data_IF_921226209079
#
_entry.id   IF_921226209079
#
_cell.length_a   1.000
_cell.length_b   1.000
_cell.length_c   1.000
_cell.angle_alpha   90.00
_cell.angle_beta   90.00
_cell.angle_gamma   90.00
#
_symmetry.space_group_name_H-M   'P 1'
#
loop_
_entity.id
_entity.type
_entity.pdbx_description
1 polymer ?
#
# COMPACT_ATOMS: atom_id res chain seq x y z
N UNK A 1 8.92 -8.91 -13.95
CA UNK A 1 9.26 -8.30 -12.73
C UNK A 1 7.64 -7.63 -11.87
N UNK A 2 7.30 -8.65 -11.03
CA UNK A 2 5.97 -8.35 -10.73
C UNK A 2 5.66 -7.11 -10.09
N UNK A 3 5.27 -6.21 -10.40
CA UNK A 3 4.86 -4.48 -9.24
C UNK A 3 4.25 -5.09 -8.29
N UNK A 4 5.41 -4.89 -7.30
CA UNK A 4 4.77 -5.02 -5.81
C UNK A 4 3.84 -4.12 -5.15
N UNK A 5 2.69 -3.81 -5.15
CA UNK A 5 1.84 -3.53 -4.88
C UNK A 5 2.14 -2.55 -3.35
N UNK A 6 3.05 -1.39 -3.75
CA UNK A 6 3.23 -0.48 -2.50
C UNK A 6 2.88 1.18 -2.65
N UNK A 7 2.56 1.52 -1.40
CA UNK A 7 2.00 3.50 -1.69
C UNK A 7 2.78 4.21 -2.78
N UNK A 8 4.14 3.58 -2.80
CA UNK A 8 5.28 4.57 -3.62
C UNK A 8 4.55 3.47 -5.28
N UNK A 9 4.42 2.51 -5.53
CA UNK A 9 3.87 2.11 -6.59
C UNK A 9 2.50 3.15 -7.01
N UNK A 10 1.85 3.04 -6.06
CA UNK A 10 0.01 3.78 -5.83
C UNK A 10 0.37 4.91 -6.51
N UNK A 11 1.08 5.64 -5.48
CA UNK A 11 1.70 7.26 -5.97
C UNK A 11 1.69 7.77 -7.10
N UNK A 12 2.79 6.73 -7.63
CA UNK A 12 3.91 6.56 -9.14
C UNK A 12 2.63 6.71 -10.24
N UNK A 13 1.46 5.94 -10.04
CA UNK A 13 0.23 5.46 -10.80
C UNK A 13 -0.89 7.02 -10.92
N UNK A 14 -0.52 7.41 -9.39
CA UNK A 14 -1.73 8.68 -9.35
C UNK A 14 -0.96 9.87 -10.00
N UNK A 15 0.09 9.75 -9.71
CA UNK A 15 1.00 10.90 -10.48
C UNK A 15 1.14 11.40 -12.12
N UNK A 16 0.45 12.41 -12.48
CA UNK A 16 0.31 12.91 -13.95
C UNK A 16 1.40 13.86 -14.41
N UNK A 17 2.17 13.73 -15.40
CA UNK A 17 2.80 15.14 -15.82
C UNK A 17 1.82 15.71 -16.86
N UNK A 18 2.28 17.27 -16.52
CA UNK A 18 1.61 18.49 -16.68
C UNK A 18 2.66 18.86 -18.00
N UNK A 19 1.96 19.03 -19.34
CA UNK A 19 2.07 19.41 -20.35
C UNK A 19 1.84 20.82 -20.97
N UNK A 20 2.75 21.85 -21.50
CA UNK A 20 1.82 23.18 -22.08
C UNK A 20 2.16 22.87 -23.62
N UNK A 21 1.23 23.22 -24.43
CA UNK A 21 2.05 23.15 -25.81
C UNK A 21 2.53 21.81 -26.81
N UNK A 22 2.17 20.26 -25.73
CA UNK A 22 2.90 19.07 -25.96
C UNK A 22 4.46 19.24 -25.19
N UNK A 23 4.82 19.53 -24.71
CA UNK A 23 6.10 19.90 -23.86
C UNK A 23 5.97 20.01 -22.06
N UNK A 24 6.94 19.18 -22.26
CA UNK A 24 6.77 19.05 -20.46
C UNK A 24 7.12 20.50 -19.74
N UNK A 25 6.05 21.01 -18.82
CA UNK A 25 5.83 22.21 -18.18
C UNK A 25 5.90 22.03 -16.26
N UNK A 26 5.56 20.75 -15.91
CA UNK A 26 5.33 20.21 -14.45
C UNK A 26 5.11 18.34 -13.64
N UNK A 27 4.62 18.60 -13.20
CA UNK A 27 3.83 17.59 -12.59
C UNK A 27 2.96 17.91 -11.76
N UNK A 28 1.60 16.78 -11.52
CA UNK A 28 0.42 16.77 -10.87
C UNK A 28 -0.01 15.39 -10.17
N UNK A 29 -0.87 15.48 -9.77
CA UNK A 29 -1.05 13.94 -8.94
C UNK A 29 -2.91 14.12 -8.85
N UNK A 30 -3.46 12.95 -8.88
CA UNK A 30 -4.91 12.64 -8.51
C UNK A 30 -5.22 12.59 -7.50
N UNK A 31 -6.43 13.73 -6.98
CA UNK A 31 -6.76 13.68 -5.38
C UNK A 31 -8.13 13.72 -5.22
N UNK A 32 -8.95 13.23 -6.25
CA UNK A 32 -10.28 12.87 -6.73
C UNK A 32 -10.74 12.38 -8.33
N UNK A 33 -11.99 12.07 -7.87
CA UNK A 33 -12.10 11.71 -9.66
C UNK A 33 -12.20 12.67 -10.74
N UNK A 34 -11.27 12.21 -11.25
CA UNK A 34 -10.72 13.07 -12.33
C UNK A 34 -10.31 14.53 -11.96
N UNK A 35 -10.05 14.70 -10.67
CA UNK A 35 -9.36 15.85 -10.16
C UNK A 35 -8.17 15.85 -9.93
N UNK A 36 -6.95 16.73 -10.68
CA UNK A 36 -5.83 16.34 -10.71
C UNK A 36 -4.88 18.02 -10.02
N UNK A 37 -3.93 17.68 -8.61
CA UNK A 37 -3.82 19.07 -8.19
C UNK A 37 -2.01 18.96 -8.69
N UNK A 38 -1.78 20.85 -8.89
CA UNK A 38 -0.58 21.02 -9.31
C UNK A 38 -0.12 22.52 -8.48
N UNK A 39 1.03 22.90 -9.17
CA UNK A 39 1.23 24.13 -8.65
C UNK A 39 0.47 25.28 -9.99
N UNK A 40 0.24 26.39 -9.54
CA UNK A 40 0.07 27.31 -10.37
C UNK A 40 0.37 27.95 -11.27
N UNK A 41 1.88 28.36 -11.19
CA UNK A 41 2.85 28.85 -11.69
C UNK A 41 3.08 27.79 -12.96
N UNK A 42 2.97 26.23 -12.98
CA UNK A 42 3.24 24.86 -13.85
C UNK A 42 1.98 25.82 -15.31
N UNK A 43 0.87 25.79 -14.85
CA UNK A 43 0.05 26.36 -16.08
C UNK A 43 -0.47 27.78 -16.15
N UNK A 44 0.65 28.51 -15.40
CA UNK A 44 0.55 29.73 -15.68
C UNK A 44 0.30 30.43 -17.24
N UNK A 45 0.84 29.63 -18.53
CA UNK A 45 0.67 30.10 -19.75
C UNK A 45 -0.61 29.78 -20.42
N UNK A 46 -1.09 28.71 -19.76
CA UNK A 46 -2.60 28.24 -20.09
C UNK A 46 -3.74 28.94 -19.71
N UNK A 47 -3.22 29.65 -18.10
CA UNK A 47 -4.31 30.61 -17.30
C UNK A 47 -4.71 31.90 -18.13
N UNK A 48 -3.24 32.39 -18.85
CA UNK A 48 -2.73 33.87 -19.76
C UNK A 48 -3.65 33.10 -21.53
N UNK A 49 -4.28 32.16 -21.72
CA UNK A 49 -4.56 31.63 -23.13
C UNK A 49 -3.89 31.50 -24.13
N UNK A 50 -2.45 31.50 -23.34
CA UNK A 50 -1.17 31.50 -24.48
C UNK A 50 -0.63 29.86 -25.05
N UNK A 51 -1.02 28.93 -23.98
CA UNK A 51 -1.03 27.88 -24.39
C UNK A 51 -2.18 26.44 -24.28
N UNK A 52 -1.99 25.51 -24.64
CA UNK A 52 -3.00 24.41 -24.48
C UNK A 52 -2.24 23.64 -23.33
N UNK A 53 -3.30 23.00 -22.58
CA UNK A 53 -3.16 21.92 -21.20
C UNK A 53 -3.32 21.05 -21.57
N UNK A 54 -2.08 19.89 -21.41
CA UNK A 54 -2.45 18.67 -21.73
C UNK A 54 -1.95 17.50 -20.39
N UNK A 55 -2.27 16.86 -19.77
CA UNK A 55 -2.19 15.79 -19.29
C UNK A 55 -1.72 14.42 -20.20
N UNK A 56 -0.41 14.35 -19.32
CA UNK A 56 0.31 12.99 -20.13
C UNK A 56 0.33 11.86 -18.87
N UNK A 57 -0.35 10.50 -18.71
CA UNK A 57 -0.46 9.74 -17.87
C UNK A 57 -0.84 8.45 -18.08
N UNK A 58 0.34 7.72 -17.80
CA UNK A 58 0.51 5.91 -18.77
C UNK A 58 0.40 5.88 -20.24
N UNK A 59 1.05 6.72 -20.69
CA UNK A 59 1.35 6.68 -22.39
C UNK A 59 0.12 7.19 -23.23
N UNK A 60 -1.17 7.93 -22.28
CA UNK A 60 -2.12 8.60 -22.64
C UNK A 60 -1.68 10.35 -22.42
N UNK A 61 -2.64 11.14 -23.37
CA UNK A 61 -2.04 12.82 -23.14
C UNK A 61 -4.36 12.68 -23.55
N UNK A 62 -4.45 13.82 -22.34
CA UNK A 62 -5.47 14.26 -22.56
C UNK A 62 -5.71 15.92 -21.98
N UNK A 63 -6.47 16.42 -22.92
CA UNK A 63 -7.01 17.91 -22.13
C UNK A 63 -7.10 18.14 -21.03
N UNK A 64 -7.01 18.82 -20.63
CA UNK A 64 -7.21 19.18 -19.14
C UNK A 64 -8.47 20.89 -18.57
N UNK A 65 -9.18 20.76 -18.02
CA UNK A 65 -9.62 22.04 -17.62
C UNK A 65 -9.23 22.47 -16.15
N UNK A 66 -9.32 24.00 -16.34
CA UNK A 66 -8.58 24.58 -15.11
C UNK A 66 -9.82 24.68 -14.52
N UNK A 67 -9.78 23.92 -13.15
CA UNK A 67 -11.00 24.41 -12.08
C UNK A 67 -11.00 25.22 -11.65
N UNK A 68 -9.88 25.23 -10.66
CA UNK A 68 -9.38 26.27 -10.25
C UNK A 68 -8.18 26.88 -9.88
N UNK A 69 -7.72 27.82 -10.40
CA UNK A 69 -6.04 28.73 -10.43
C UNK A 69 -6.46 30.50 -9.85
N UNK A 70 -5.25 30.42 -9.08
CA UNK A 70 -5.26 31.94 -8.47
C UNK A 70 -5.27 32.65 -9.52
N UNK A 71 -5.60 34.20 -9.36
CA UNK A 71 -4.94 35.27 -10.42
C UNK A 71 -3.91 35.37 -10.71
N UNK A 72 -3.10 35.96 -9.21
CA UNK A 72 -1.80 35.86 -9.05
C UNK A 72 -0.91 34.97 -8.31
N UNK A 73 -0.24 34.20 -8.61
CA UNK A 73 0.67 32.82 -8.05
C UNK A 73 1.81 33.45 -6.97
N UNK A 74 2.05 34.88 -7.61
CA UNK A 74 3.26 35.51 -6.93
C UNK A 74 2.70 35.49 -5.35
N UNK A 75 1.81 35.69 -4.93
CA UNK A 75 1.43 35.86 -3.89
C UNK A 75 1.58 34.47 -2.86
N UNK A 76 2.44 34.30 -1.66
CA UNK A 76 2.47 33.06 -1.32
C UNK A 76 1.36 31.98 -0.64
N UNK A 77 0.49 32.32 -1.11
CA UNK A 77 -0.79 32.01 -0.40
C UNK A 77 -1.18 31.17 -1.74
N UNK A 78 -1.01 31.78 -2.66
CA UNK A 78 -1.89 31.48 -4.32
C UNK A 78 -1.51 30.35 -5.26
N UNK A 79 -0.03 29.97 -5.44
CA UNK A 79 0.55 28.84 -6.25
C UNK A 79 -0.14 27.33 -6.20
N UNK A 80 -1.46 27.16 -5.99
CA UNK A 80 -1.97 25.72 -6.12
C UNK A 80 -3.07 25.92 -7.29
N UNK A 81 -2.98 24.87 -8.28
CA UNK A 81 -3.98 24.55 -9.17
C UNK A 81 -4.53 23.41 -9.70
N UNK A 82 -5.79 23.67 -9.37
CA UNK A 82 -6.64 22.07 -9.60
C UNK A 82 -7.33 22.44 -11.08
N UNK A 83 -6.86 20.97 -11.44
CA UNK A 83 -7.37 21.11 -12.96
C UNK A 83 -8.17 19.61 -13.25
N UNK A 84 -9.48 19.82 -14.33
CA UNK A 84 -10.62 18.85 -14.28
C UNK A 84 -10.23 18.16 -16.08
N UNK A 85 -9.66 16.67 -15.68
CA UNK A 85 -9.76 15.73 -16.66
C UNK A 85 -10.98 15.05 -16.99
N UNK A 86 -11.38 14.17 -18.19
CA UNK A 86 -12.19 13.07 -18.28
C UNK A 86 -11.84 11.32 -18.38
N UNK A 87 -11.40 11.67 -17.27
CA UNK A 87 -10.44 10.04 -16.83
C UNK A 87 -11.08 9.94 -15.94
N UNK A 88 -12.00 8.35 -16.19
CA UNK A 88 -12.35 8.16 -15.03
C UNK A 88 -11.84 6.31 -13.95
N UNK A 89 -10.98 5.97 -15.06
CA UNK A 89 -10.05 5.11 -14.22
C UNK A 89 -8.89 5.23 -13.83
N UNK A 90 -8.41 6.15 -11.95
CA UNK A 90 -7.26 6.21 -12.06
C UNK A 90 -6.83 6.24 -10.37
N UNK A 91 -6.12 5.96 -9.75
CA UNK A 91 -6.17 5.86 -8.60
C UNK A 91 -5.79 7.25 -7.85
N UNK A 92 -6.49 7.65 -6.72
CA UNK A 92 -6.12 9.21 -6.03
C UNK A 92 -5.35 8.89 -4.58
N UNK A 93 -4.84 9.60 -4.48
CA UNK A 93 -4.21 9.78 -3.57
C UNK A 93 -4.72 10.31 -2.04
N UNK A 94 -4.47 9.43 -0.80
CA UNK A 94 -4.51 10.38 0.33
C UNK A 94 -3.88 11.47 0.71
N UNK A 95 -4.84 12.72 0.62
CA UNK A 95 -3.97 14.39 0.71
C UNK A 95 -4.40 14.20 2.30
N UNK A 96 -3.32 14.44 3.46
CA UNK A 96 -3.41 14.37 4.22
C UNK A 96 -1.96 15.09 4.99
N UNK A 97 -2.61 15.92 6.54
CA UNK A 97 -1.19 15.55 7.06
C UNK A 97 -0.93 16.91 7.24
N UNK A 98 0.67 16.61 7.86
CA UNK A 98 2.06 17.43 8.42
C UNK A 98 3.43 16.57 8.28
N UNK A 99 4.19 17.11 7.63
CA UNK A 99 5.61 16.10 7.93
C UNK A 99 6.44 16.89 8.81
N UNK A 100 6.82 15.73 9.61
CA UNK A 100 7.47 15.81 11.21
C UNK A 100 9.15 16.19 10.76
N UNK A 101 9.70 16.58 11.59
CA UNK A 101 11.03 16.35 11.17
C UNK A 101 11.71 15.20 11.43
N UNK A 102 12.37 15.16 10.69
CA UNK A 102 12.96 13.68 10.20
C UNK A 102 12.32 12.40 9.26
N UNK A 103 11.16 12.67 9.37
CA UNK A 103 9.99 11.77 8.24
C UNK A 103 10.68 11.66 6.97
N UNK A 104 10.66 10.37 6.73
CA UNK A 104 11.12 10.05 5.00
C UNK A 104 9.99 10.32 4.13
N UNK A 105 10.39 10.89 3.18
CA UNK A 105 9.50 11.60 1.97
C UNK A 105 9.78 10.82 1.37
N UNK A 106 8.72 10.02 0.00
CA UNK A 106 8.79 9.62 -1.02
C UNK A 106 8.08 10.54 -1.99
N UNK A 107 8.32 10.61 -3.30
CA UNK A 107 8.10 11.96 -4.12
C UNK A 107 8.31 11.12 -5.78
N UNK A 108 7.18 11.01 -6.35
CA UNK A 108 7.80 10.83 -8.15
C UNK A 108 7.08 12.28 -8.65
N UNK A 109 7.85 12.52 -9.85
CA UNK A 109 7.43 13.51 -10.47
C UNK A 109 7.87 13.78 -11.84
N UNK A 110 8.42 14.73 -12.35
CA UNK A 110 9.01 14.68 -13.83
C UNK A 110 10.38 15.62 -14.01
N UNK A 111 10.73 15.18 -13.74
CA UNK A 111 12.50 16.08 -13.61
C UNK A 111 12.74 16.22 -15.22
N UNK A 112 13.24 17.83 -15.48
CA UNK A 112 13.89 17.87 -17.31
C UNK A 112 14.49 16.91 -17.44
N UNK A 113 15.55 16.37 -16.67
CA UNK A 113 16.49 15.03 -17.07
C UNK A 113 15.96 13.64 -16.80
N UNK A 114 14.61 13.59 -16.70
CA UNK A 114 14.13 12.86 -17.27
C UNK A 114 12.15 12.66 -17.39
N UNK A 115 12.04 12.97 -18.64
CA UNK A 115 10.71 13.56 -19.03
C UNK A 115 9.73 12.23 -18.64
N UNK A 116 10.18 10.91 -18.49
CA UNK A 116 9.42 10.12 -18.51
C UNK A 116 8.67 9.35 -16.84
N UNK A 117 9.46 10.48 -15.65
CA UNK A 117 9.40 10.08 -14.45
C UNK A 117 10.53 9.74 -13.89
N UNK A 118 11.07 10.37 -12.52
CA UNK A 118 11.87 10.02 -11.82
C UNK A 118 11.16 9.74 -10.30
N UNK A 119 11.46 8.52 -9.49
CA UNK A 119 11.31 8.07 -8.26
C UNK A 119 12.37 8.88 -7.33
N UNK A 120 11.82 9.43 -5.94
CA UNK A 120 12.94 10.58 -5.51
C UNK A 120 12.98 10.46 -3.92
N UNK A 121 13.59 9.92 -3.12
CA UNK A 121 13.59 10.29 -2.09
C UNK A 121 14.21 11.42 -1.21
N UNK A 122 13.30 11.70 -0.33
CA UNK A 122 14.03 13.21 0.83
C UNK A 122 13.59 12.66 2.39
N UNK A 123 14.86 13.83 3.21
CA UNK A 123 14.54 13.79 4.47
C UNK A 123 13.87 14.93 4.84
N UNK A 124 12.68 14.68 5.88
CA UNK A 124 12.62 16.55 6.15
C UNK A 124 12.77 17.19 6.89
N UNK A 125 13.47 18.24 6.82
CA UNK A 125 14.36 19.33 7.68
C UNK A 125 13.40 19.41 9.09
N UNK A 126 12.00 19.99 8.78
CA UNK A 126 11.04 20.73 9.19
C UNK A 126 10.03 21.71 9.18
N UNK A 127 9.07 21.86 9.50
CA UNK A 127 8.16 23.29 8.93
C UNK A 127 9.15 24.81 8.85
N UNK A 128 8.34 25.44 8.03
CA UNK A 128 9.38 26.25 7.50
C UNK A 128 7.60 27.54 7.30
N UNK A 129 8.26 28.97 7.70
CA UNK A 129 7.45 29.91 7.56
C UNK A 129 6.60 29.90 8.26
N UNK A 130 5.75 31.41 8.25
CA UNK A 130 4.73 31.76 8.85
C UNK A 130 3.29 30.55 8.87
N UNK A 131 3.24 30.00 10.40
CA UNK A 131 2.07 29.42 10.78
C UNK A 131 2.97 27.74 10.11
N UNK A 132 3.78 27.62 10.58
CA UNK A 132 4.45 26.43 9.55
C UNK A 132 3.96 25.77 8.43
N UNK A 133 3.62 26.22 7.62
CA UNK A 133 2.72 26.69 6.25
C UNK A 133 3.86 25.44 5.51
N UNK A 134 4.80 26.02 5.30
CA UNK A 134 5.63 24.90 4.58
C UNK A 134 6.99 23.71 5.01
N UNK A 135 6.80 22.96 4.15
CA UNK A 135 7.86 21.91 3.89
C UNK A 135 9.03 21.80 4.03
N UNK A 136 10.44 22.32 4.95
CA UNK A 136 11.36 22.13 4.09
C UNK A 136 12.10 20.64 3.77
N UNK A 137 12.70 19.81 2.95
CA UNK A 137 12.97 19.13 2.97
C UNK A 137 14.55 18.48 1.99
N UNK A 138 15.29 17.72 2.01
CA UNK A 138 16.65 17.31 1.82
C UNK A 138 16.89 16.15 0.81
N UNK A 139 18.31 16.09 0.94
CA UNK A 139 18.75 14.70 0.53
C UNK A 139 18.56 14.31 -0.42
N UNK A 140 18.00 14.92 -1.71
CA UNK A 140 17.49 14.26 -3.39
C UNK A 140 17.52 15.64 -3.98
N UNK A 141 17.45 15.41 -5.58
CA UNK A 141 17.32 16.38 -5.97
C UNK A 141 16.10 16.97 -6.32
N UNK A 142 15.69 18.04 -6.67
CA UNK A 142 14.62 19.14 -6.97
C UNK A 142 15.08 20.05 -8.37
N UNK A 143 14.50 19.61 -9.07
CA UNK A 143 14.84 20.31 -10.44
C UNK A 143 13.85 20.52 -11.46
N UNK A 144 13.79 21.28 -12.36
CA UNK A 144 12.50 21.94 -13.17
C UNK A 144 11.55 20.56 -13.54
N UNK A 145 10.72 21.13 -13.83
CA UNK A 145 9.45 19.86 -13.85
C UNK A 145 9.23 18.86 -12.82
N UNK A 146 9.56 19.38 -11.44
CA UNK A 146 9.31 18.40 -10.27
C UNK A 146 8.49 19.68 -9.18
N UNK A 147 8.17 20.94 -9.97
CA UNK A 147 7.19 21.56 -9.03
C UNK A 147 5.79 21.24 -9.49
N UNK A 148 4.92 21.58 -8.33
CA UNK A 148 3.53 20.03 -8.49
C UNK A 148 3.92 18.73 -7.85
N UNK A 149 4.79 17.84 -7.95
CA UNK A 149 4.93 16.48 -7.42
C UNK A 149 4.46 16.33 -5.84
N UNK A 150 3.85 15.24 -6.10
CA UNK A 150 3.30 14.68 -4.55
C UNK A 150 4.49 14.35 -3.52
N UNK A 151 4.42 14.56 -2.43
CA UNK A 151 5.39 14.50 -1.15
C UNK A 151 4.42 13.31 -0.36
N UNK A 152 4.62 12.03 -0.82
CA UNK A 152 4.37 10.83 0.59
C UNK A 152 5.15 10.62 1.57
N UNK A 153 4.68 11.18 2.91
CA UNK A 153 5.36 10.66 3.99
C UNK A 153 4.78 9.29 4.23
N UNK A 154 5.95 8.60 4.37
CA UNK A 154 6.09 7.42 4.67
C UNK A 154 5.86 6.85 6.17
N UNK A 155 5.63 7.28 7.11
CA UNK A 155 5.09 7.06 8.58
C UNK A 155 3.73 7.20 8.53
N UNK A 156 2.78 8.24 8.09
CA UNK A 156 1.99 8.48 7.95
C UNK A 156 0.99 7.33 6.64
N UNK A 157 1.65 7.17 5.75
CA UNK A 157 0.91 6.77 4.58
C UNK A 157 0.18 7.83 3.83
N UNK A 158 0.56 8.51 4.10
CA UNK A 158 -0.64 10.27 3.26
C UNK A 158 0.33 11.07 2.48
N UNK A 159 -0.43 11.89 1.27
CA UNK A 159 0.72 12.86 1.18
C UNK A 159 0.41 14.07 1.80
N UNK A 160 1.53 14.21 1.97
CA UNK A 160 1.42 15.33 3.22
C UNK A 160 2.08 16.76 2.68
N UNK A 161 2.09 17.07 1.13
CA UNK A 161 2.57 18.34 0.79
C UNK A 161 2.42 17.97 -0.83
N UNK A 162 3.12 18.83 -1.35
CA UNK A 162 3.26 19.24 -2.83
C UNK A 162 4.55 19.53 -3.12
N UNK A 163 5.41 19.58 -3.58
CA UNK A 163 6.77 20.70 -4.38
C UNK A 163 6.40 21.43 -5.10
N UNK A 164 6.78 23.08 -4.51
CA UNK A 164 6.57 23.89 -4.77
C UNK A 164 8.33 24.60 -5.63
N UNK A 165 9.42 24.35 -4.90
CA UNK A 165 10.87 25.22 -4.59
C UNK A 165 11.67 24.29 -4.34
N UNK A 166 12.80 24.56 -5.26
CA UNK A 166 14.05 24.00 -5.50
C UNK A 166 15.11 25.29 -4.35
N UNK A 167 15.49 24.30 -3.16
CA UNK A 167 16.74 24.87 -2.60
C UNK A 167 18.01 25.13 -3.05
N UNK A 168 18.15 24.22 -4.69
CA UNK A 168 19.45 24.31 -5.39
C UNK A 168 18.96 23.53 -7.04
N UNK A 169 19.13 24.09 -7.77
CA UNK A 169 18.60 23.66 -9.02
C UNK A 169 20.31 22.80 -9.71
N UNK A 170 20.24 21.36 -9.95
CA UNK A 170 21.38 20.02 -10.35
C UNK A 170 22.14 20.33 -8.77
N UNK A 171 21.40 20.15 -7.67
CA UNK A 171 21.73 19.70 -6.45
C UNK A 171 20.94 18.98 -5.92
N UNK A 172 21.31 18.40 -4.53
CA UNK A 172 20.64 17.39 -3.51
C UNK A 172 20.73 18.22 -2.39
N UNK A 173 20.62 19.52 -2.49
CA UNK A 173 19.96 20.24 -1.07
C UNK A 173 18.19 20.65 -1.27
N UNK A 174 17.86 19.84 -1.89
CA UNK A 174 16.52 19.33 -1.42
C UNK A 174 15.51 20.62 -2.16
N UNK A 175 14.18 20.65 -1.24
CA UNK A 175 13.64 22.04 -1.87
C UNK A 175 12.54 22.29 -0.11
N UNK A 176 11.40 22.93 -1.02
CA UNK A 176 10.06 23.29 0.01
C UNK A 176 8.85 22.74 -0.78
N UNK A 177 8.02 22.43 -0.20
CA UNK A 177 6.43 21.98 -0.26
C UNK A 177 5.61 22.80 0.42
N UNK A 178 4.24 23.12 0.08
CA UNK A 178 3.22 23.10 0.53
C UNK A 178 2.57 22.11 1.43
N UNK A 179 2.21 22.26 2.51
CA UNK A 179 1.37 20.99 3.79
C UNK A 179 0.43 20.81 3.14
N UNK A 180 -0.05 19.75 3.05
CA UNK A 180 -1.52 18.76 3.04
C UNK A 180 -2.35 19.51 4.19
N UNK A 181 -2.09 20.16 4.97
CA UNK A 181 -3.04 21.23 5.60
C UNK A 181 -3.15 22.34 5.10
N UNK A 182 -2.38 23.04 4.85
CA UNK A 182 -2.85 24.43 3.69
C UNK A 182 -3.43 24.30 3.07
N UNK A 183 -2.80 23.59 2.05
CA UNK A 183 -3.75 23.10 0.63
C UNK A 183 -5.05 22.53 1.25
N UNK A 184 -5.62 21.79 2.15
CA UNK A 184 -7.27 21.62 2.45
C UNK A 184 -7.60 22.68 2.79
N UNK A 185 -6.89 23.61 3.57
CA UNK A 185 -7.68 24.87 4.07
C UNK A 185 -8.03 25.96 2.75
N UNK A 186 -7.14 25.70 2.22
CA UNK A 186 -7.27 26.77 0.40
C UNK A 186 -8.43 26.41 -0.49
N UNK A 187 -8.68 25.04 -0.26
CA UNK A 187 -9.36 23.78 -0.99
C UNK A 187 -10.40 23.76 -0.23
N UNK A 188 -11.08 23.94 0.43
CA UNK A 188 -11.86 23.49 1.44
C UNK A 188 -12.93 22.61 0.97
N UNK A 189 -13.21 22.12 -0.09
CA UNK A 189 -14.32 21.42 -0.77
C UNK A 189 -13.74 20.17 -1.32
N UNK A 190 -12.28 19.93 -1.43
CA UNK A 190 -11.51 19.06 -1.64
C UNK A 190 -11.78 18.01 -0.65
N UNK A 191 -11.77 18.44 0.79
CA UNK A 191 -12.05 17.64 1.70
C UNK A 191 -12.80 16.62 1.60
N UNK A 192 -14.15 17.10 1.23
CA UNK A 192 -15.16 16.63 1.32
C UNK A 192 -15.23 15.67 -0.03
N UNK A 193 -14.16 16.00 -1.21
CA UNK A 193 -14.55 15.14 -2.71
C UNK A 193 -13.73 14.20 -2.39
N UNK A 194 -12.67 14.34 -1.67
CA UNK A 194 -11.59 13.38 -1.58
C UNK A 194 -12.32 11.71 -0.98
N UNK A 195 -13.23 12.74 0.80
CA UNK A 195 -13.71 11.60 1.19
C UNK A 195 -14.45 10.22 0.40
N UNK A 196 -15.16 11.02 -0.11
CA UNK A 196 -16.56 10.82 -1.22
C UNK A 196 -15.50 9.36 -2.33
N UNK A 197 -14.43 10.12 -3.10
CA UNK A 197 -13.65 9.31 -3.60
C UNK A 197 -13.11 8.39 -3.06
N UNK A 198 -11.95 8.76 -1.89
CA UNK A 198 -12.13 7.12 -1.56
C UNK A 198 -13.07 6.34 -0.86
N UNK A 199 -14.61 7.00 -0.17
CA UNK A 199 -15.74 5.43 -0.06
C UNK A 199 -16.01 4.76 -1.27
N UNK A 200 -15.51 5.14 -2.92
CA UNK A 200 -16.29 4.68 -4.26
C UNK A 200 -14.68 4.24 -4.08
N UNK A 201 -13.55 3.95 -4.17
CA UNK A 201 -12.15 3.44 -4.42
C UNK A 201 -11.51 3.48 -3.20
N UNK A 202 -10.87 2.31 -2.24
CA UNK A 202 -10.58 1.75 -1.55
C UNK A 202 -9.04 1.85 -1.66
N UNK A 203 -8.64 1.37 -2.85
CA UNK A 203 -7.02 0.84 -2.54
C UNK A 203 -6.23 1.69 -2.14
N UNK A 204 -6.44 3.12 -1.78
CA UNK A 204 -5.09 3.70 -0.96
C UNK A 204 -5.06 3.38 0.39
N UNK A 205 -6.75 3.50 1.01
CA UNK A 205 -6.88 3.03 2.43
C UNK A 205 -6.17 1.69 2.75
N UNK A 206 -6.84 0.84 1.95
CA UNK A 206 -6.53 -0.81 1.98
C UNK A 206 -4.85 -0.78 1.96
N UNK A 207 -4.66 0.08 1.61
CA UNK A 207 -2.86 -0.36 1.49
C UNK A 207 -2.02 0.34 3.23
N UNK A 208 -2.38 1.15 3.52
CA UNK A 208 -1.97 1.51 4.55
C UNK A 208 -2.03 0.50 6.13
N UNK A 209 -0.91 0.51 6.52
CA UNK A 209 -0.57 -0.27 7.51
C UNK A 209 -1.36 -0.01 9.03
N UNK A 210 -1.77 -0.91 9.90
CA UNK A 210 -2.39 -0.44 11.11
C UNK A 210 -2.38 0.68 11.41
N UNK A 211 -0.58 0.93 12.26
CA UNK A 211 -0.27 2.12 12.60
C UNK A 211 -0.60 3.31 11.91
N UNK A 212 -0.79 3.14 10.46
CA UNK A 212 -1.31 4.33 9.28
C UNK A 212 -2.67 4.28 9.94
N UNK A 213 -3.30 3.56 9.62
CA UNK A 213 -4.80 3.53 9.73
C UNK A 213 -5.02 4.42 11.09
N UNK A 214 -4.83 3.74 12.60
CA UNK A 214 -4.66 4.31 13.76
C UNK A 214 -4.53 5.87 13.81
N UNK A 215 -3.47 6.24 13.17
CA UNK A 215 -3.24 7.64 13.37
C UNK A 215 -4.03 8.46 12.27
N UNK A 216 -4.68 7.89 11.06
CA UNK A 216 -5.35 8.54 10.48
C UNK A 216 -7.09 8.80 11.36
N UNK A 217 -7.11 7.26 11.66
CA UNK A 217 -8.55 7.61 12.29
C UNK A 217 -8.57 8.39 13.88
N UNK A 218 -6.97 8.72 14.41
CA UNK A 218 -7.14 9.35 15.51
C UNK A 218 -7.41 11.39 15.12
N UNK A 219 -6.64 11.79 13.56
CA UNK A 219 -6.93 12.72 13.53
C UNK A 219 -7.83 13.13 12.47
N UNK A 220 -8.39 11.97 11.60
CA UNK A 220 -9.57 12.58 10.81
C UNK A 220 -10.95 11.38 11.13
N UNK A 221 -12.05 11.52 11.96
CA UNK A 221 -12.65 11.19 12.43
C UNK A 221 -13.93 10.80 11.33
N UNK A 222 -14.10 11.41 10.13
CA UNK A 222 -14.49 11.22 8.98
C UNK A 222 -14.56 9.91 8.51
N UNK A 223 -13.03 9.87 8.34
CA UNK A 223 -12.48 8.14 7.94
C UNK A 223 -12.59 7.42 8.82
N UNK A 224 -13.02 6.96 9.83
CA UNK A 224 -13.14 6.26 10.53
C UNK A 224 -14.25 4.23 10.31
N UNK A 225 -15.28 5.44 9.72
CA UNK A 225 -16.12 4.33 9.03
C UNK A 225 -15.65 3.65 7.74
N UNK A 226 -14.86 4.44 7.12
CA UNK A 226 -14.43 4.18 5.97
C UNK A 226 -13.00 2.76 6.44
N UNK A 227 -12.41 3.36 7.32
CA UNK A 227 -11.45 2.57 7.93
C UNK A 227 -11.88 1.39 8.83
N UNK A 228 -12.74 1.36 9.53
CA UNK A 228 -13.27 0.10 9.94
C UNK A 228 -13.82 -0.85 9.30
N UNK A 229 -14.95 -0.55 7.91
CA UNK A 229 -15.01 -1.20 6.87
C UNK A 229 -14.12 -1.91 6.23
N UNK A 230 -13.03 -1.49 6.77
CA UNK A 230 -11.34 -2.40 5.58
C UNK A 230 -11.70 -4.15 6.16
N UNK A 231 -12.83 -4.55 6.38
CA UNK A 231 -12.91 -6.37 6.09
C UNK A 231 -12.60 -7.06 5.14
N UNK A 232 -11.51 -6.23 4.16
CA UNK A 232 -10.76 -7.41 3.56
C UNK A 232 -10.49 -8.35 4.06
N UNK A 233 -10.84 -9.92 3.70
CA UNK A 233 -10.65 -10.90 4.57
C UNK A 233 -9.40 -11.03 4.68
N UNK A 234 -8.57 -11.76 5.54
CA UNK A 234 -7.05 -11.94 5.63
C UNK A 234 -7.03 -12.89 4.65
N UNK A 235 -5.87 -13.21 3.10
CA UNK A 235 -5.50 -14.07 2.38
C UNK A 235 -5.11 -15.60 3.33
N UNK A 236 -5.62 -16.73 3.47
CA UNK A 236 -4.87 -17.78 4.02
C UNK A 236 -4.58 -18.86 3.05
N UNK A 237 -3.00 -19.15 2.94
CA UNK A 237 -2.46 -19.86 1.97
C UNK A 237 -2.35 -20.97 3.11
N UNK A 238 -2.99 -22.77 2.50
CA UNK A 238 -2.43 -23.59 3.05
C UNK A 238 -1.63 -24.84 2.47
N UNK A 239 -0.48 -24.35 2.88
CA UNK A 239 0.55 -25.50 2.17
C UNK A 239 0.59 -27.07 2.84
N UNK A 240 0.02 -28.18 2.00
CA UNK A 240 0.06 -29.71 2.85
C UNK A 240 0.24 -30.75 1.79
N UNK A 241 0.84 -31.62 2.21
CA UNK A 241 1.11 -32.43 0.96
C UNK A 241 0.18 -33.26 0.46
N UNK A 242 0.08 -33.85 -0.31
CA UNK A 242 -0.96 -34.38 -1.35
C UNK A 242 -1.46 -35.81 -0.66
N UNK A 243 -0.34 -36.10 0.22
CA UNK A 243 -1.06 -37.36 0.93
C UNK A 243 -2.41 -37.59 1.75
N UNK A 244 -2.78 -38.98 1.64
CA UNK A 244 -4.36 -38.98 1.82
C UNK A 244 -4.79 -38.67 3.30
N UNK A 245 -3.55 -39.16 3.81
CA UNK A 245 -3.62 -38.73 5.43
C UNK A 245 -4.03 -37.45 5.69
N UNK A 246 -2.61 -36.53 5.02
CA UNK A 246 -2.85 -35.29 5.45
C UNK A 246 -3.87 -33.97 5.09
N UNK A 247 -4.46 -35.13 3.47
CA UNK A 247 -5.54 -33.97 3.06
C UNK A 247 -6.96 -34.27 3.99
N UNK A 248 -6.89 -35.35 5.09
CA UNK A 248 -8.45 -35.41 5.58
C UNK A 248 -7.79 -34.88 7.00
N UNK A 249 -6.69 -34.47 7.53
CA UNK A 249 -6.18 -33.81 7.88
C UNK A 249 -6.62 -32.16 8.15
N UNK A 250 -6.11 -31.47 6.84
CA UNK A 250 -6.45 -30.29 6.30
C UNK A 250 -7.83 -30.22 6.09
N UNK A 251 -8.70 -31.07 5.56
CA UNK A 251 -10.24 -30.85 5.64
C UNK A 251 -10.90 -30.63 6.84
N UNK A 252 -10.44 -31.15 8.13
CA UNK A 252 -11.09 -31.10 9.37
C UNK A 252 -10.45 -29.62 9.95
N UNK A 253 -9.09 -29.18 9.78
CA UNK A 253 -8.97 -27.93 9.99
C UNK A 253 -9.41 -26.71 9.49
N UNK A 254 -9.69 -27.18 8.10
CA UNK A 254 -10.57 -25.93 7.38
C UNK A 254 -12.39 -26.40 7.72
N UNK A 255 -12.88 -27.09 8.49
CA UNK A 255 -13.96 -27.21 8.99
C UNK A 255 -13.96 -26.21 10.53
N UNK A 256 -12.69 -26.44 10.78
CA UNK A 256 -13.11 -25.71 12.49
C UNK A 256 -12.55 -23.96 12.39
N UNK A 257 -12.00 -23.64 10.69
CA UNK A 257 -11.82 -22.38 10.36
C UNK A 257 -13.08 -21.74 9.77
N UNK A 258 -13.95 -22.77 9.62
CA UNK A 258 -15.46 -22.19 8.78
C UNK A 258 -15.89 -20.97 9.90
N UNK A 259 -15.84 -20.75 11.22
CA UNK A 259 -16.15 -19.83 11.98
C UNK A 259 -15.30 -18.13 11.76
N UNK A 260 -14.32 -18.17 10.73
CA UNK A 260 -13.48 -17.31 10.72
C UNK A 260 -14.03 -16.80 9.30
N UNK A 261 -14.30 -17.98 8.67
CA UNK A 261 -14.50 -17.54 7.26
C UNK A 261 -15.90 -17.17 7.26
N UNK A 262 -16.79 -17.67 7.86
CA UNK A 262 -18.61 -16.91 7.61
C UNK A 262 -18.53 -15.56 8.55
N UNK A 263 -17.24 -15.12 9.45
CA UNK A 263 -17.45 -13.93 10.28
C UNK A 263 -16.55 -13.03 8.77
N UNK A 264 -16.24 -13.63 7.86
CA UNK A 264 -15.38 -12.91 6.86
C UNK A 264 -14.39 -12.22 7.68
N UNK A 265 -13.54 -12.86 8.06
CA UNK A 265 -12.11 -12.91 8.82
C UNK A 265 -10.94 -13.03 8.17
N UNK A 266 -11.00 -13.88 7.46
CA UNK A 266 -10.28 -15.04 6.38
C UNK A 266 -11.04 -15.59 4.78
N UNK A 267 -10.12 -15.82 3.99
CA UNK A 267 -10.60 -16.17 2.58
C UNK A 267 -9.10 -16.91 2.73
N UNK A 268 -9.72 -18.86 2.55
CA UNK A 268 -8.65 -19.75 2.42
C UNK A 268 -8.35 -20.50 1.32
N UNK A 269 -7.23 -20.48 0.88
CA UNK A 269 -7.13 -21.32 -0.38
C UNK A 269 -5.88 -22.16 -0.19
N UNK A 270 -5.88 -23.06 -1.23
CA UNK A 270 -4.99 -24.30 -0.64
C UNK A 270 -4.18 -25.01 -2.03
N UNK A 271 -2.88 -25.46 -2.13
CA UNK A 271 -2.58 -26.05 -2.74
C UNK A 271 -2.74 -27.03 -4.23
N UNK A 272 -3.88 -27.72 -3.65
CA UNK A 272 -4.63 -28.87 -4.22
C UNK A 272 -6.18 -28.01 -4.75
N UNK A 273 -6.21 -26.84 -4.89
CA UNK A 273 -7.45 -26.22 -5.25
C UNK A 273 -7.86 -25.98 -6.50
N UNK A 274 -6.70 -26.54 -7.86
CA UNK A 274 -6.40 -26.27 -9.25
C UNK A 274 -7.59 -27.52 -9.86
N UNK A 275 -8.23 -26.89 -10.46
CA UNK A 275 -9.47 -27.73 -11.49
C UNK A 275 -8.62 -28.32 -12.96
N UNK A 276 -9.03 -29.37 -13.01
CA UNK A 276 -8.48 -29.73 -14.15
C UNK A 276 -8.57 -28.88 -15.53
N UNK A 277 -7.41 -28.54 -16.17
CA UNK A 277 -6.93 -28.17 -17.05
C UNK A 277 -6.22 -26.36 -17.07
N UNK A 278 -6.08 -26.42 -15.93
CA UNK A 278 -5.17 -25.09 -14.97
C UNK A 278 -3.85 -25.46 -14.87
N UNK A 279 -2.69 -24.35 -15.35
CA UNK A 279 -1.20 -24.52 -14.77
C UNK A 279 -1.16 -24.66 -13.70
N UNK A 280 0.29 -25.23 -13.27
CA UNK A 280 0.34 -25.24 -11.84
C UNK A 280 1.15 -23.88 -11.16
N UNK A 281 1.26 -22.63 -12.09
CA UNK A 281 1.14 -21.36 -12.25
C UNK A 281 0.33 -20.51 -10.87
N UNK A 282 -0.94 -20.99 -10.48
CA UNK A 282 -1.98 -20.33 -10.13
C UNK A 282 -1.49 -20.87 -8.25
N UNK A 283 -1.01 -21.68 -7.88
CA UNK A 283 -0.84 -22.01 -6.32
C UNK A 283 0.17 -21.18 -6.28
N UNK A 284 1.76 -20.71 -6.70
CA UNK A 284 2.33 -19.75 -6.22
C UNK A 284 1.80 -18.53 -6.56
N UNK A 285 0.86 -17.92 -7.03
CA UNK A 285 -0.55 -16.59 -7.27
C UNK A 285 -0.46 -16.76 -5.94
N UNK A 286 -1.71 -17.67 -5.30
CA UNK A 286 -2.20 -17.79 -4.25
C UNK A 286 -0.90 -17.31 -2.99
N UNK A 287 0.13 -18.31 -2.90
CA UNK A 287 1.02 -18.07 -2.06
C UNK A 287 1.77 -16.40 -2.24
N UNK A 288 2.17 -15.62 -3.01
CA UNK A 288 2.13 -14.63 -3.13
C UNK A 288 1.60 -13.74 -2.36
N UNK A 289 -0.28 -14.07 -2.68
CA UNK A 289 -1.10 -12.86 -2.50
C UNK A 289 -1.58 -13.42 -0.74
N UNK A 290 -1.12 -13.94 -0.31
CA UNK A 290 -1.38 -14.47 0.98
C UNK A 290 -0.98 -13.29 2.38
N UNK A 291 -1.83 -13.39 2.98
CA UNK A 291 -1.40 -12.18 4.51
C UNK A 291 -0.67 -13.59 5.54
N UNK A 292 -1.67 -14.65 5.30
CA UNK A 292 -1.24 -15.99 6.38
C UNK A 292 -0.79 -16.76 5.43
N UNK A 293 0.12 -17.66 5.54
CA UNK A 293 0.49 -18.97 5.29
C UNK A 293 0.50 -20.29 6.27
N UNK A 294 0.12 -21.20 6.42
CA UNK A 294 0.01 -22.08 6.88
C UNK A 294 0.70 -23.14 6.22
N UNK A 295 1.83 -24.05 7.13
CA UNK A 295 2.48 -25.03 6.67
C UNK A 295 2.04 -25.97 7.53
N UNK A 296 1.30 -27.10 6.74
CA UNK A 296 0.84 -28.53 7.37
C UNK A 296 1.75 -29.45 7.50
N UNK A 297 2.94 -29.64 8.29
CA UNK A 297 4.30 -30.27 8.92
C UNK A 297 4.03 -31.95 8.88
N UNK A 298 4.13 -32.66 8.07
CA UNK A 298 3.81 -34.01 8.62
C UNK A 298 5.57 -34.48 7.87
N UNK A 299 5.68 -36.24 8.18
CA UNK A 299 6.82 -36.72 7.25
C UNK A 299 6.38 -36.40 5.85
N UNK A 300 5.42 -36.43 4.99
CA UNK A 300 5.10 -36.75 4.06
C UNK A 300 5.01 -35.07 2.98
N UNK A 301 5.16 -34.39 3.89
CA UNK A 301 5.47 -32.58 3.67
C UNK A 301 7.16 -32.55 3.58
N UNK A 302 7.93 -33.20 4.61
CA UNK A 302 9.15 -32.79 4.51
C UNK A 302 9.71 -33.90 2.98
N UNK A 303 8.70 -34.72 3.08
CA UNK A 303 9.15 -35.39 1.89
C UNK A 303 8.99 -34.78 0.43
N UNK A 304 7.84 -34.66 -0.04
CA UNK A 304 7.54 -34.07 -1.05
C UNK A 304 8.60 -32.63 -1.49
N UNK A 305 8.94 -32.83 -2.76
CA UNK A 305 9.83 -31.96 -3.04
C UNK A 305 9.07 -30.35 -3.15
N UNK A 306 8.21 -30.62 -3.92
CA UNK A 306 7.10 -29.18 -4.09
C UNK A 306 6.76 -28.25 -3.00
N UNK A 307 6.26 -29.31 -1.88
CA UNK A 307 5.65 -28.48 -0.21
C UNK A 307 7.20 -27.52 -0.09
N UNK A 308 8.23 -28.86 0.29
CA UNK A 308 9.06 -28.17 0.79
C UNK A 308 10.50 -27.22 0.51
N UNK A 309 11.10 -27.49 -0.87
CA UNK A 309 11.80 -27.05 -1.98
C UNK A 309 11.35 -25.56 -2.47
N UNK A 310 9.98 -25.25 -2.62
CA UNK A 310 9.32 -24.32 -3.09
C UNK A 310 8.73 -23.67 -2.61
N UNK A 311 7.36 -24.24 -2.29
CA UNK A 311 6.64 -23.30 -1.33
C UNK A 311 6.95 -22.71 -0.14
N UNK A 312 7.61 -24.22 0.88
CA UNK A 312 8.50 -23.51 2.06
C UNK A 312 9.30 -22.37 1.99
N UNK A 313 10.16 -22.59 1.37
CA UNK A 313 11.18 -22.00 0.96
C UNK A 313 10.64 -20.45 0.50
N UNK A 314 9.70 -19.82 -0.11
CA UNK A 314 9.00 -18.86 -0.70
C UNK A 314 8.16 -18.17 0.55
N UNK A 315 7.52 -19.11 1.00
CA UNK A 315 6.55 -18.63 2.58
C UNK A 315 7.74 -17.83 2.96
N UNK A 316 8.94 -18.82 3.19
CA UNK A 316 10.00 -18.00 4.75
C UNK A 316 10.42 -17.15 4.15
N UNK A 317 10.79 -16.55 2.61
CA UNK A 317 11.27 -15.54 1.94
C UNK A 317 10.13 -14.42 2.50
N UNK A 318 8.91 -14.35 2.13
CA UNK A 318 7.85 -14.00 2.23
C UNK A 318 8.02 -13.42 3.78
N UNK A 319 7.85 -14.20 4.81
CA UNK A 319 8.03 -14.36 6.10
C UNK A 319 8.91 -13.33 6.71
N UNK A 320 10.27 -13.37 6.48
CA UNK A 320 11.38 -12.88 6.58
C UNK A 320 11.54 -11.62 5.76
N UNK A 321 10.84 -11.14 5.17
CA UNK A 321 10.57 -9.72 4.08
C UNK A 321 9.20 -8.86 4.86
N UNK A 322 8.78 -9.32 6.24
CA UNK A 322 7.24 -8.80 6.80
C UNK A 322 6.23 -8.73 5.87
N UNK A 323 6.01 -9.70 4.05
CA UNK A 323 4.87 -9.55 3.62
C UNK A 323 3.71 -10.58 3.64
N UNK A 324 4.36 -11.38 4.58
CA UNK A 324 3.34 -12.43 4.61
C UNK A 324 3.30 -12.74 6.31
N UNK A 325 2.59 -13.61 7.35
CA UNK A 325 3.06 -14.21 8.53
C UNK A 325 2.58 -15.69 8.36
N UNK A 326 3.74 -16.40 8.58
CA UNK A 326 3.92 -18.48 8.32
C UNK A 326 4.28 -18.60 9.38
N UNK A 327 3.20 -19.45 9.94
CA UNK A 327 2.27 -20.12 11.15
C UNK A 327 2.87 -21.91 10.59
N UNK A 328 3.86 -22.10 11.06
CA UNK A 328 3.86 -24.05 11.19
C UNK A 328 2.77 -24.59 11.99
N UNK A 329 2.24 -25.59 11.26
CA UNK A 329 1.23 -26.43 12.05
C UNK A 329 1.74 -27.85 11.81
N UNK A 330 1.76 -29.03 13.14
CA UNK A 330 2.54 -29.97 13.24
C UNK A 330 1.11 -30.96 13.33
N UNK A 331 0.97 -31.80 12.25
CA UNK A 331 0.29 -32.53 11.98
C UNK A 331 0.36 -33.96 12.83
N UNK A 332 1.68 -34.26 12.26
CA UNK A 332 2.08 -35.64 12.43
C UNK A 332 3.07 -35.48 13.11
N UNK A 333 4.14 -36.43 13.73
CA UNK A 333 5.53 -36.51 14.50
C UNK A 333 6.24 -36.19 13.07
N UNK A 334 7.09 -35.39 13.12
CA UNK A 334 8.08 -35.20 12.76
C UNK A 334 9.38 -34.72 13.24
N UNK A 335 10.30 -35.60 12.56
CA UNK A 335 11.69 -35.08 13.11
C UNK A 335 12.73 -33.55 12.67
N UNK A 336 13.54 -33.37 13.42
CA UNK A 336 14.28 -32.00 12.73
C UNK A 336 13.33 -31.13 12.41
N UNK A 337 12.32 -30.80 13.11
CA UNK A 337 11.80 -29.29 12.66
C UNK A 337 12.70 -28.08 13.60
N UNK A 338 13.37 -28.33 14.63
CA UNK A 338 14.44 -27.24 15.30
C UNK A 338 14.93 -26.45 14.22
N UNK A 339 15.55 -27.24 13.08
CA UNK A 339 16.83 -27.57 12.31
C UNK A 339 16.07 -27.18 11.12
N UNK A 340 14.84 -27.23 10.77
CA UNK A 340 14.61 -27.03 9.72
C UNK A 340 14.38 -25.36 9.15
N UNK A 341 14.03 -24.69 8.10
CA UNK A 341 14.22 -23.06 8.25
C UNK A 341 13.08 -22.57 8.57
N UNK A 342 11.91 -23.45 9.03
CA UNK A 342 11.04 -22.21 9.58
C UNK A 342 11.22 -23.18 11.56
N UNK A 343 12.35 -23.36 11.81
CA UNK A 343 12.67 -24.02 13.49
C UNK A 343 12.66 -22.70 14.19
N UNK A 344 12.88 -21.47 13.83
CA UNK A 344 12.33 -20.61 14.31
C UNK A 344 11.55 -19.59 15.14
N UNK A 345 10.21 -20.47 14.34
CA UNK A 345 8.88 -19.57 14.34
C UNK A 345 8.52 -20.67 15.49
N UNK A 346 7.49 -20.33 16.05
CA UNK A 346 6.43 -20.98 17.21
C UNK A 346 5.62 -21.38 16.14
N UNK A 347 5.48 -22.84 16.29
CA UNK A 347 4.62 -23.62 15.64
C UNK A 347 3.57 -24.50 16.55
N UNK A 348 2.34 -24.67 16.12
CA UNK A 348 1.18 -24.95 16.56
C UNK A 348 1.35 -26.38 16.44
N UNK A 349 0.37 -27.00 17.39
CA UNK A 349 0.01 -26.38 18.84
C UNK A 349 0.93 -26.13 19.61
N UNK A 350 0.81 -25.08 20.63
CA UNK A 350 1.87 -24.29 21.26
C UNK A 350 2.20 -25.63 22.14
N UNK A 351 3.04 -25.72 22.07
CA UNK A 351 3.93 -26.67 23.29
C UNK A 351 3.54 -27.87 23.10
N UNK A 352 2.82 -28.58 22.40
CA UNK A 352 1.87 -29.29 22.14
C UNK A 352 2.40 -31.06 21.67
N UNK A 353 1.88 -31.72 21.43
CA UNK A 353 1.83 -33.04 20.32
C UNK A 353 1.56 -32.68 19.07
N UNK A 354 1.95 -33.31 18.20
CA UNK A 354 1.44 -33.36 17.40
C UNK A 354 -0.01 -34.02 17.19
N UNK A 355 -1.07 -32.99 15.72
CA UNK A 355 -2.47 -33.00 16.04
C UNK A 355 -2.86 -34.84 15.95
N UNK A 356 -2.36 -35.94 15.36
CA UNK A 356 -2.50 -36.88 15.32
C UNK A 356 -2.37 -37.76 17.06
N UNK A 357 -1.32 -37.05 17.60
CA UNK A 357 -1.41 -37.66 19.03
C UNK A 357 -1.96 -37.54 20.07
N UNK A 358 -2.69 -36.48 19.35
CA UNK A 358 -4.08 -35.35 20.69
C UNK A 358 -4.95 -36.65 20.77
N UNK A 359 -5.77 -37.18 22.16
CA UNK A 359 -6.62 -38.02 22.48
C UNK A 359 -8.16 -37.07 22.19
N UNK A 360 -7.95 -36.34 21.70
CA UNK A 360 -8.99 -35.60 20.79
C UNK A 360 -8.53 -34.48 19.95
N UNK A 361 -8.76 -34.34 18.53
CA UNK A 361 -8.34 -34.45 17.42
C UNK A 361 -9.37 -32.69 17.01
N UNK A 362 -10.44 -32.23 18.04
CA UNK A 362 -11.20 -31.79 17.41
C UNK A 362 -10.64 -30.30 18.83
N UNK A 363 -10.57 -30.79 19.62
CA UNK A 363 -9.50 -30.01 20.28
C UNK A 363 -8.67 -29.12 20.14
N UNK A 364 -7.47 -29.85 19.30
CA UNK A 364 -6.53 -29.38 19.15
C UNK A 364 -7.00 -28.40 17.68
N UNK A 365 -7.50 -28.63 17.05
CA UNK A 365 -7.74 -27.76 15.79
C UNK A 365 -8.38 -26.29 16.33
N UNK A 366 -9.59 -26.75 17.57
CA UNK A 366 -9.93 -25.54 17.97
C UNK A 366 -9.38 -24.68 18.74
N UNK A 367 -8.02 -25.22 19.32
CA UNK A 367 -6.57 -24.48 19.85
C UNK A 367 -6.13 -23.91 19.15
N UNK A 368 -5.80 -24.54 17.31
CA UNK A 368 -5.26 -23.53 16.50
C UNK A 368 -6.45 -22.55 15.68
N UNK A 369 -7.51 -22.85 15.96
CA UNK A 369 -8.17 -21.62 15.41
C UNK A 369 -8.31 -20.34 16.09
N UNK A 370 -8.88 -21.03 17.31
CA UNK A 370 -8.65 -19.78 18.45
C UNK A 370 -7.29 -18.79 18.83
N UNK A 371 -6.06 -19.37 18.21
CA UNK A 371 -4.92 -19.00 18.06
C UNK A 371 -4.47 -18.33 16.80
N UNK A 372 -4.89 -18.97 15.67
CA UNK A 372 -5.30 -18.05 14.41
C UNK A 372 -5.88 -16.72 14.55
N UNK A 373 -7.22 -16.72 15.53
CA UNK A 373 -8.13 -15.90 16.08
C UNK A 373 -7.11 -14.35 16.31
N UNK A 374 -6.01 -14.85 17.32
CA UNK A 374 -5.20 -13.59 17.70
C UNK A 374 -4.38 -13.40 16.87
N UNK A 375 -3.66 -14.07 16.38
CA UNK A 375 -2.86 -13.65 15.25
C UNK A 375 -3.85 -12.45 14.04
N UNK A 376 -4.91 -12.99 13.43
CA UNK A 376 -5.96 -12.03 12.92
C UNK A 376 -6.37 -10.84 13.58
N UNK A 377 -6.34 -10.93 14.80
CA UNK A 377 -6.77 -9.84 15.25
C UNK A 377 -5.21 -8.57 15.55
N UNK A 378 -4.12 -9.18 15.84
CA UNK A 378 -2.62 -8.88 15.93
C UNK A 378 -2.34 -7.79 14.43
N UNK A 379 -2.43 -8.75 13.03
CA UNK A 379 -2.11 -8.40 12.46
C UNK A 379 -3.26 -7.33 11.53
N UNK A 380 -4.62 -7.32 12.42
CA UNK A 380 -5.54 -5.98 11.81
C UNK A 380 -5.46 -5.06 12.67
N UNK A 381 -4.77 -5.04 13.72
CA UNK A 381 -4.09 -4.13 14.85
C UNK A 381 -5.34 -3.79 15.39
N UNK A 382 -5.95 -4.72 15.88
CA UNK A 382 -6.98 -5.10 17.21
C UNK A 382 -6.42 -5.42 18.49
N UNK A 383 -6.45 -3.85 19.70
CA UNK A 383 -6.21 -4.81 20.96
C UNK A 383 -6.25 -5.94 21.58
N UNK A 384 -5.19 -6.82 22.00
CA UNK A 384 -5.61 -8.10 22.55
C UNK A 384 -5.70 -8.21 23.33
#
# INVERSE_FOLDING_TARGET
MEKADTLEALLRSATVRVDLDQAPAGTGFFVGPGLILTCAHVIQPACAGRARLHIFWQGRSCEAAIRSAPRDYTAPDADLALLKVSLHEHPSVLLWGEARPYSRLYSYGYPSWEPNGSSLTFITAGPAGEHNRWITFQDGPVDRGMSGSPLLDKDSGSVCGIIQFSLGLNSDRGGQGLQARVILEQLPALAAEQLAAHRQNRRWLDMLSGTQRQQLARHCPQYVPLLQQSSTALKVFISYSRARQDQKLRQELEKHLSGLRNERLIESYHSGQLSAGREQSESQRWLEQADIILLLISPDYIADEQCYNEEMQRAMQRHQAGTARVIPIVLRPTEGLASSPFGKLQALPRNGPAITEWKNKDKAFKEIACELRQVIKELKGEQV
#
